data_IF_311570651936
#
_entry.id   IF_311570651936
#
_cell.length_a   1.000
_cell.length_b   1.000
_cell.length_c   1.000
_cell.angle_alpha   90.00
_cell.angle_beta   90.00
_cell.angle_gamma   90.00
#
_symmetry.space_group_name_H-M   'P 1'
#
loop_
_entity.id
_entity.type
_entity.pdbx_description
1 polymer ?
#
# COMPACT_ATOMS: atom_id res chain seq x y z
N UNK A 1 36.27 -96.30 44.57
CA UNK A 1 36.46 -97.44 43.60
C UNK A 1 35.60 -96.51 42.31
N UNK A 2 36.42 -96.49 41.06
CA UNK A 2 37.82 -96.84 40.61
C UNK A 2 37.42 -95.49 39.64
N UNK A 3 38.48 -94.54 39.21
CA UNK A 3 38.87 -93.72 38.42
C UNK A 3 39.64 -94.92 37.45
N UNK A 4 39.22 -95.08 36.22
CA UNK A 4 39.84 -95.60 34.91
C UNK A 4 38.43 -95.62 33.87
N UNK A 5 39.02 -94.75 32.83
CA UNK A 5 39.55 -94.46 31.69
C UNK A 5 39.66 -93.39 30.90
N UNK A 6 41.15 -92.61 31.70
CA UNK A 6 40.67 -91.56 30.24
C UNK A 6 42.08 -91.73 29.59
N UNK A 7 42.05 -92.18 28.55
CA UNK A 7 43.07 -92.48 27.47
C UNK A 7 42.22 -93.82 27.12
N UNK A 8 42.30 -94.09 25.31
CA UNK A 8 43.10 -94.08 24.99
C UNK A 8 41.97 -93.91 23.69
N UNK A 9 42.07 -92.46 22.73
CA UNK A 9 41.10 -92.27 21.28
C UNK A 9 41.88 -93.50 20.37
N UNK A 10 41.05 -94.66 20.77
CA UNK A 10 41.59 -96.10 19.77
C UNK A 10 41.35 -95.10 18.63
N UNK A 11 42.29 -95.25 17.22
CA UNK A 11 42.37 -94.48 16.08
C UNK A 11 41.56 -95.64 15.00
N UNK A 12 40.32 -95.89 15.15
CA UNK A 12 39.23 -96.51 15.07
C UNK A 12 38.41 -95.63 13.85
N UNK A 13 37.57 -96.70 13.10
CA UNK A 13 37.03 -96.09 11.96
C UNK A 13 36.31 -94.91 12.83
N UNK A 14 35.27 -95.02 13.65
CA UNK A 14 34.64 -94.09 14.29
C UNK A 14 35.18 -92.53 14.04
N UNK A 15 36.61 -92.48 14.77
CA UNK A 15 36.85 -91.28 14.46
C UNK A 15 37.34 -90.34 12.94
N UNK A 16 37.22 -91.61 12.16
CA UNK A 16 37.49 -91.09 10.55
C UNK A 16 35.75 -90.59 10.77
N UNK A 17 34.82 -91.24 10.82
CA UNK A 17 33.79 -91.03 10.75
C UNK A 17 33.23 -89.61 11.24
N UNK A 18 33.64 -89.47 12.49
CA UNK A 18 32.84 -88.37 13.11
C UNK A 18 34.18 -87.35 12.21
N UNK A 19 35.33 -87.35 11.90
CA UNK A 19 36.02 -86.05 11.18
C UNK A 19 35.39 -85.97 10.01
N UNK A 20 34.89 -87.62 9.43
CA UNK A 20 34.04 -86.78 7.99
C UNK A 20 32.32 -85.63 8.13
N UNK A 21 31.84 -86.39 9.48
CA UNK A 21 30.52 -85.62 9.70
C UNK A 21 30.71 -84.56 10.14
N UNK A 22 31.90 -83.98 10.62
CA UNK A 22 32.23 -82.69 11.34
C UNK A 22 32.98 -81.65 9.95
N UNK A 23 33.89 -82.26 8.96
CA UNK A 23 34.06 -81.54 7.45
C UNK A 23 32.55 -81.56 6.96
N UNK A 24 31.31 -82.44 7.04
CA UNK A 24 30.19 -82.28 6.23
C UNK A 24 29.27 -80.96 7.01
N UNK A 25 29.47 -81.34 8.41
CA UNK A 25 28.92 -79.88 8.46
C UNK A 25 29.37 -78.32 8.77
N UNK A 26 30.72 -78.60 8.69
CA UNK A 26 31.89 -77.01 7.97
C UNK A 26 31.30 -76.96 6.59
N UNK A 27 30.80 -77.61 5.95
CA UNK A 27 30.54 -77.68 4.95
C UNK A 27 29.09 -76.92 4.32
N UNK A 28 28.26 -77.41 5.16
CA UNK A 28 27.12 -77.30 5.39
C UNK A 28 27.24 -75.39 5.71
N UNK A 29 27.46 -75.27 6.87
CA UNK A 29 27.87 -74.16 7.74
C UNK A 29 28.19 -73.10 6.93
N UNK A 30 29.72 -73.66 5.97
CA UNK A 30 30.18 -72.33 5.51
C UNK A 30 28.89 -72.25 4.32
N UNK A 31 28.25 -73.01 3.12
CA UNK A 31 27.54 -72.81 2.10
C UNK A 31 26.42 -72.30 2.65
N UNK A 32 25.79 -72.61 3.96
CA UNK A 32 24.38 -71.55 4.32
C UNK A 32 24.82 -70.82 4.85
N UNK A 33 25.61 -70.21 6.19
CA UNK A 33 25.86 -68.76 6.86
C UNK A 33 26.89 -67.74 6.32
N UNK A 34 27.35 -68.22 4.92
CA UNK A 34 28.05 -67.09 4.08
C UNK A 34 27.48 -65.94 3.60
N UNK A 35 26.88 -66.65 3.21
CA UNK A 35 25.32 -65.57 2.41
C UNK A 35 24.74 -64.49 3.27
N UNK A 36 23.98 -64.89 4.40
CA UNK A 36 22.62 -64.73 5.14
C UNK A 36 24.02 -63.24 5.81
N UNK A 37 25.52 -63.81 6.66
CA UNK A 37 26.01 -62.61 7.20
C UNK A 37 26.46 -61.57 6.33
N UNK A 38 26.84 -62.09 5.26
CA UNK A 38 27.34 -60.84 4.40
C UNK A 38 25.82 -60.13 3.94
N UNK A 39 25.30 -60.41 3.40
CA UNK A 39 23.95 -59.73 3.20
C UNK A 39 23.32 -58.66 4.08
N UNK A 40 23.25 -59.41 5.70
CA UNK A 40 23.09 -58.27 6.78
C UNK A 40 24.19 -57.50 6.77
N UNK A 41 25.28 -57.77 6.65
CA UNK A 41 27.21 -56.19 6.61
C UNK A 41 26.21 -55.51 5.47
N UNK A 42 26.01 -56.19 4.40
CA UNK A 42 25.83 -55.18 3.02
C UNK A 42 24.85 -54.32 3.01
N UNK A 43 23.67 -54.33 3.67
CA UNK A 43 22.28 -53.90 3.70
C UNK A 43 22.43 -53.15 4.37
N UNK A 44 23.01 -53.10 5.86
CA UNK A 44 23.85 -51.95 7.19
C UNK A 44 24.79 -51.06 6.49
N UNK A 45 25.73 -51.19 5.27
CA UNK A 45 26.07 -50.70 4.90
C UNK A 45 25.48 -49.17 3.63
N UNK A 46 24.85 -50.40 2.87
CA UNK A 46 23.77 -49.75 2.09
C UNK A 46 22.72 -48.43 2.79
N UNK A 47 22.12 -48.93 3.78
CA UNK A 47 21.24 -47.87 4.55
C UNK A 47 22.16 -47.05 5.33
N UNK A 48 22.96 -47.22 5.51
CA UNK A 48 24.05 -45.30 6.65
C UNK A 48 24.62 -44.93 5.39
N UNK A 49 25.19 -45.42 4.21
CA UNK A 49 25.69 -44.87 2.85
C UNK A 49 23.70 -43.44 2.21
N UNK A 50 22.59 -44.77 2.37
CA UNK A 50 21.56 -43.91 1.86
C UNK A 50 21.36 -42.56 2.83
N UNK A 51 21.57 -43.16 4.18
CA UNK A 51 20.91 -42.17 5.57
C UNK A 51 22.36 -40.97 5.27
N UNK A 52 23.35 -40.82 5.06
CA UNK A 52 24.43 -40.33 5.28
C UNK A 52 24.03 -39.26 3.67
N UNK A 53 23.83 -40.32 2.65
CA UNK A 53 23.29 -39.39 1.21
C UNK A 53 22.36 -38.45 1.43
N UNK A 54 20.90 -39.13 1.98
CA UNK A 54 19.81 -38.17 2.49
C UNK A 54 20.19 -36.86 3.26
N UNK A 55 20.99 -37.47 4.24
CA UNK A 55 21.32 -35.75 5.03
C UNK A 55 22.47 -34.91 4.46
N UNK A 56 23.44 -35.06 3.35
CA UNK A 56 24.15 -34.68 2.42
C UNK A 56 22.59 -33.74 1.72
N UNK A 57 22.02 -34.46 0.71
CA UNK A 57 21.11 -33.75 -0.15
C UNK A 57 19.94 -32.57 0.93
N UNK A 58 19.34 -33.00 1.84
CA UNK A 58 18.43 -32.49 2.71
C UNK A 58 19.41 -30.90 2.92
N UNK A 59 20.77 -30.99 3.68
CA UNK A 59 21.37 -29.88 3.89
C UNK A 59 21.46 -28.96 2.84
N UNK A 60 22.00 -29.85 1.95
CA UNK A 60 22.24 -28.96 0.41
C UNK A 60 20.80 -27.99 0.67
N UNK A 61 19.89 -28.74 0.21
CA UNK A 61 18.30 -27.93 -0.15
C UNK A 61 17.72 -27.02 0.70
N UNK A 62 18.28 -26.76 2.34
CA UNK A 62 18.38 -26.30 3.57
C UNK A 62 18.87 -24.85 3.13
N UNK A 63 20.28 -25.20 2.49
CA UNK A 63 20.81 -23.92 2.22
C UNK A 63 20.78 -23.01 0.96
N UNK A 64 20.34 -23.78 -0.22
CA UNK A 64 19.66 -23.12 -1.36
C UNK A 64 18.07 -22.84 -0.77
N UNK A 65 17.40 -23.19 0.13
CA UNK A 65 16.42 -22.64 0.37
C UNK A 65 16.45 -21.65 0.81
N UNK A 66 17.96 -21.60 1.84
CA UNK A 66 17.92 -20.22 2.66
C UNK A 66 18.79 -19.18 2.01
N UNK A 67 19.03 -19.54 0.97
CA UNK A 67 19.87 -18.71 -0.27
C UNK A 67 18.50 -17.81 -0.77
N UNK A 68 17.74 -18.57 -1.20
CA UNK A 68 16.96 -18.67 -2.08
C UNK A 68 15.74 -17.29 -1.34
N UNK A 69 15.51 -17.57 -0.13
CA UNK A 69 14.80 -16.99 1.01
C UNK A 69 15.19 -15.44 0.94
N UNK A 70 16.77 -15.32 1.17
CA UNK A 70 17.21 -14.16 1.28
C UNK A 70 17.42 -13.14 0.11
N UNK A 71 17.73 -14.32 -0.90
CA UNK A 71 17.19 -13.35 -2.10
C UNK A 71 15.98 -12.47 -2.52
N UNK A 72 15.02 -13.40 -1.90
CA UNK A 72 13.71 -12.86 -2.25
C UNK A 72 13.13 -11.67 -1.16
N UNK A 73 14.05 -12.37 0.42
CA UNK A 73 13.99 -10.90 1.01
C UNK A 73 14.19 -9.59 0.47
N UNK A 74 15.67 -9.75 0.55
CA UNK A 74 16.29 -8.70 -0.28
C UNK A 74 15.63 -7.84 -1.64
N UNK A 75 14.89 -8.52 -2.57
CA UNK A 75 14.35 -8.05 -3.64
C UNK A 75 13.12 -7.18 -3.12
N UNK A 76 12.06 -8.08 -2.19
CA UNK A 76 10.93 -7.25 -1.35
C UNK A 76 11.20 -6.17 -0.70
N UNK A 77 12.22 -6.06 -0.28
CA UNK A 77 12.96 -4.70 0.31
C UNK A 77 13.27 -3.70 -0.29
N UNK A 78 14.14 -4.06 -1.51
CA UNK A 78 13.76 -2.73 -2.57
C UNK A 78 13.03 -2.70 -3.09
N UNK A 79 12.00 -3.95 -3.64
CA UNK A 79 10.71 -3.17 -4.01
C UNK A 79 9.58 -2.22 -3.71
N UNK A 80 9.52 -2.82 -1.97
CA UNK A 80 9.03 -2.01 -1.11
C UNK A 80 9.42 -0.49 -0.93
N UNK A 81 11.09 0.04 -0.95
CA UNK A 81 11.33 1.04 -1.07
C UNK A 81 11.09 1.61 -2.09
N UNK A 82 11.27 1.13 -3.30
CA UNK A 82 10.79 1.82 -4.98
C UNK A 82 8.92 2.13 -4.89
N UNK A 83 7.97 1.64 -4.36
CA UNK A 83 7.08 1.71 -4.24
C UNK A 83 6.63 3.08 -3.53
N UNK A 84 7.85 2.98 -2.04
CA UNK A 84 7.37 4.06 -1.58
C UNK A 84 8.25 5.60 -1.54
N UNK A 85 9.21 5.39 -2.30
CA UNK A 85 9.52 6.98 -3.42
C UNK A 85 8.57 7.18 -4.20
N UNK A 86 8.32 6.38 -4.89
CA UNK A 86 6.48 6.11 -6.13
C UNK A 86 5.32 6.82 -5.24
N UNK A 87 5.68 6.13 -4.08
CA UNK A 87 3.83 6.85 -3.53
C UNK A 87 4.26 8.46 -3.05
N UNK A 88 5.50 8.35 -2.81
CA UNK A 88 5.88 10.22 -1.92
C UNK A 88 5.99 11.03 -3.31
N UNK A 89 6.29 10.80 -4.23
CA UNK A 89 6.90 11.18 -5.36
C UNK A 89 5.17 11.79 -6.39
N UNK A 90 4.35 10.67 -6.37
CA UNK A 90 2.85 10.76 -6.56
C UNK A 90 2.47 11.88 -5.61
N UNK A 91 2.04 12.04 -4.54
CA UNK A 91 2.02 12.50 -3.40
C UNK A 91 2.58 13.91 -3.63
N UNK A 92 3.84 14.07 -3.84
CA UNK A 92 4.09 15.51 -4.46
C UNK A 92 3.44 16.29 -5.19
N UNK A 93 3.16 15.15 -6.62
CA UNK A 93 3.28 15.83 -8.01
C UNK A 93 1.22 15.72 -7.36
N UNK A 94 0.41 14.88 -6.68
CA UNK A 94 -1.23 15.83 -6.87
C UNK A 94 -0.98 16.90 -5.59
N UNK A 95 0.03 16.45 -4.75
CA UNK A 95 -0.10 18.25 -3.68
C UNK A 95 0.08 19.51 -4.59
N UNK A 96 1.59 19.42 -5.27
CA UNK A 96 1.53 20.42 -6.53
C UNK A 96 0.58 20.82 -7.62
N UNK A 97 0.17 20.34 -8.34
CA UNK A 97 -1.65 20.41 -8.83
C UNK A 97 -2.72 20.72 -7.81
N UNK A 98 -2.97 19.94 -6.99
CA UNK A 98 -4.11 20.95 -5.78
C UNK A 98 -3.81 22.28 -5.88
N UNK A 99 -2.71 22.73 -5.33
CA UNK A 99 -2.13 23.77 -5.27
C UNK A 99 -2.37 24.72 -6.47
N UNK A 100 -1.98 23.89 -7.16
CA UNK A 100 -2.16 24.97 -8.70
C UNK A 100 -3.28 25.18 -8.93
N UNK A 101 -4.42 24.52 -8.88
CA UNK A 101 -5.97 24.53 -9.13
C UNK A 101 -6.33 25.30 -8.00
N UNK A 102 -5.93 25.03 -6.77
CA UNK A 102 -6.79 26.17 -5.72
C UNK A 102 -6.30 27.71 -5.68
N UNK A 103 -4.99 27.84 -6.55
CA UNK A 103 -4.52 29.10 -6.79
C UNK A 103 -5.54 29.56 -8.27
N UNK A 104 -5.33 28.98 -9.14
CA UNK A 104 -6.26 29.35 -10.23
C UNK A 104 -7.94 29.61 -9.76
N UNK A 105 -8.77 29.12 -9.17
CA UNK A 105 -9.61 28.82 -8.69
C UNK A 105 -10.12 30.11 -7.90
N UNK A 106 -8.31 30.41 -6.83
CA UNK A 106 -8.75 31.87 -6.38
C UNK A 106 -8.67 33.22 -7.10
N UNK A 107 -7.81 32.84 -8.12
CA UNK A 107 -7.68 33.69 -9.02
C UNK A 107 -8.94 34.63 -9.69
N UNK A 108 -9.98 33.26 -10.39
CA UNK A 108 -10.63 33.29 -10.79
C UNK A 108 -12.22 33.69 -9.86
N UNK A 109 -11.88 33.58 -8.73
CA UNK A 109 -13.10 33.73 -7.73
C UNK A 109 -12.97 35.38 -7.24
N UNK A 110 -11.63 36.04 -7.25
CA UNK A 110 -11.41 37.17 -7.08
C UNK A 110 -11.71 38.15 -8.34
N UNK A 111 -11.63 37.24 -9.41
CA UNK A 111 -11.95 38.32 -10.60
C UNK A 111 -13.44 38.09 -10.76
N UNK A 112 -14.54 37.24 -10.74
CA UNK A 112 -15.69 37.19 -10.42
C UNK A 112 -16.12 38.27 -9.15
N UNK A 113 -15.43 38.17 -8.30
CA UNK A 113 -16.26 38.98 -7.13
C UNK A 113 -15.83 40.33 -7.46
N UNK A 114 -14.84 41.19 -8.06
CA UNK A 114 -14.48 42.42 -8.81
C UNK A 114 -15.08 43.02 -10.09
N UNK A 115 -15.91 41.83 -11.02
CA UNK A 115 -16.76 42.08 -11.82
C UNK A 115 -18.16 42.31 -11.51
N UNK A 116 -18.86 41.30 -10.27
CA UNK A 116 -20.14 41.27 -9.74
C UNK A 116 -19.79 42.96 -8.66
N UNK A 117 -18.88 43.24 -7.65
CA UNK A 117 -19.05 44.43 -7.76
C UNK A 117 -18.66 45.60 -8.12
N UNK A 118 -18.32 45.83 -9.47
CA UNK A 118 -18.59 46.72 -10.48
C UNK A 118 -20.02 46.89 -10.89
N UNK A 119 -21.15 45.85 -11.04
CA UNK A 119 -22.04 45.74 -11.60
C UNK A 119 -23.24 46.00 -10.57
N UNK A 120 -22.56 46.01 -9.40
CA UNK A 120 -23.51 46.20 -8.17
C UNK A 120 -23.10 48.09 -7.92
N UNK A 121 -22.49 48.96 -8.22
CA UNK A 121 -21.78 49.68 -8.25
C UNK A 121 -22.86 51.12 -9.44
N UNK A 122 -22.68 49.93 -10.32
CA UNK A 122 -23.42 50.23 -11.30
C UNK A 122 -25.05 50.02 -11.27
N UNK A 123 -25.54 49.54 -10.34
CA UNK A 123 -27.12 49.50 -10.37
C UNK A 123 -27.23 49.93 -8.76
N UNK A 124 -26.17 50.51 -7.77
CA UNK A 124 -26.70 51.19 -6.72
C UNK A 124 -26.53 53.02 -7.11
N UNK A 125 -25.97 53.21 -8.45
CA UNK A 125 -25.53 54.62 -9.03
C UNK A 125 -26.99 54.74 -9.86
N UNK A 126 -27.70 53.46 -10.49
CA UNK A 126 -28.98 53.88 -11.18
C UNK A 126 -29.93 54.40 -10.16
N UNK A 127 -30.24 53.33 -9.22
CA UNK A 127 -30.96 53.91 -8.28
C UNK A 127 -30.38 54.65 -7.53
N UNK A 128 -29.71 55.14 -7.11
CA UNK A 128 -29.57 56.68 -6.70
C UNK A 128 -30.03 57.89 -7.60
N UNK A 129 -30.30 57.61 -8.95
CA UNK A 129 -30.50 58.66 -10.25
C UNK A 129 -31.55 58.49 -9.96
N UNK A 130 -32.24 57.45 -9.54
CA UNK A 130 -33.93 57.33 -9.97
C UNK A 130 -34.63 58.08 -8.92
N UNK A 131 -34.12 57.79 -7.55
CA UNK A 131 -34.62 58.21 -6.01
C UNK A 131 -34.06 59.81 -5.95
N UNK A 132 -33.26 60.23 -7.03
CA UNK A 132 -32.55 61.89 -6.80
C UNK A 132 -33.82 62.34 -7.74
N UNK A 133 -34.48 61.60 -8.71
CA UNK A 133 -35.33 62.07 -9.83
C UNK A 133 -36.63 62.20 -9.18
N UNK A 134 -37.30 61.10 -7.72
CA UNK A 134 -38.36 61.05 -7.83
C UNK A 134 -37.94 62.71 -6.51
N UNK A 135 -37.24 63.05 -5.81
CA UNK A 135 -36.65 63.75 -4.94
C UNK A 135 -36.87 64.98 -5.74
N UNK A 136 -36.31 65.52 -6.87
CA UNK A 136 -36.32 66.45 -7.43
C UNK A 136 -37.82 66.90 -8.42
N UNK A 137 -38.26 65.98 -8.47
CA UNK A 137 -39.89 66.00 -9.02
C UNK A 137 -40.47 66.37 -8.03
N UNK A 138 -40.49 65.87 -6.71
CA UNK A 138 -41.44 65.94 -5.58
C UNK A 138 -40.93 67.58 -4.94
N UNK A 139 -40.11 67.80 -5.10
CA UNK A 139 -39.54 69.55 -4.74
C UNK A 139 -40.16 70.08 -5.41
N UNK A 140 -39.91 69.83 -6.85
CA UNK A 140 -40.85 70.93 -7.97
C UNK A 140 -42.22 71.32 -8.00
N UNK A 141 -42.98 69.93 -7.53
CA UNK A 141 -44.28 70.26 -7.57
C UNK A 141 -44.37 70.71 -6.29
N UNK A 142 -43.75 70.57 -5.16
CA UNK A 142 -43.88 71.64 -4.55
C UNK A 142 -43.82 72.97 -4.20
N UNK A 143 -42.69 73.69 -4.80
CA UNK A 143 -42.39 74.92 -4.92
C UNK A 143 -43.27 75.39 -6.42
N UNK A 144 -43.78 74.56 -7.16
CA UNK A 144 -45.14 75.25 -7.95
C UNK A 144 -45.72 75.76 -6.98
N UNK A 145 -46.40 74.63 -5.93
CA UNK A 145 -47.62 74.46 -5.47
C UNK A 145 -47.82 75.89 -4.48
N UNK A 146 -46.37 76.33 -4.33
CA UNK A 146 -46.21 77.57 -3.23
C UNK A 146 -46.21 78.95 -4.37
N UNK A 147 -45.80 78.72 -5.54
CA UNK A 147 -45.87 79.91 -6.00
C UNK A 147 -47.30 80.47 -6.80
N UNK A 148 -47.88 79.23 -7.02
CA UNK A 148 -49.34 79.04 -7.11
C UNK A 148 -50.39 79.66 -6.51
N UNK A 149 -49.77 79.76 -4.91
CA UNK A 149 -50.72 80.26 -3.96
C UNK A 149 -51.60 81.98 -4.76
N UNK A 150 -52.43 81.80 -4.58
CA UNK A 150 -53.05 82.65 -4.94
C UNK A 150 -52.89 83.82 -3.87
N UNK A 151 -52.50 84.10 -2.95
CA UNK A 151 -52.21 84.95 -1.87
C UNK A 151 -51.06 85.40 -2.20
N UNK A 152 -50.26 84.94 -2.56
CA UNK A 152 -48.67 85.40 -3.44
C UNK A 152 -48.93 86.57 -4.59
N UNK A 153 -49.50 85.73 -5.73
CA UNK A 153 -50.02 86.38 -7.14
C UNK A 153 -50.67 87.32 -6.95
N UNK A 154 -51.31 87.64 -5.82
CA UNK A 154 -52.60 88.68 -5.75
C UNK A 154 -51.42 90.23 -4.91
N UNK A 155 -50.59 89.43 -4.68
CA UNK A 155 -49.55 90.98 -3.96
C UNK A 155 -48.63 91.45 -5.06
N UNK A 156 -48.06 90.32 -5.72
CA UNK A 156 -47.05 90.43 -6.87
C UNK A 156 -47.75 91.47 -8.03
N UNK A 157 -49.47 91.14 -8.51
CA UNK A 157 -50.23 91.82 -9.18
C UNK A 157 -50.39 93.28 -9.00
N UNK A 158 -50.75 93.29 -7.28
CA UNK A 158 -51.11 94.76 -6.52
C UNK A 158 -49.39 95.53 -6.57
N UNK A 159 -48.37 95.06 -6.52
CA UNK A 159 -47.22 95.47 -6.47
C UNK A 159 -47.02 96.00 -8.20
N UNK A 160 -47.55 95.53 -9.36
CA UNK A 160 -47.08 95.93 -10.61
C UNK A 160 -47.95 96.99 -10.79
N UNK A 161 -49.27 96.72 -10.54
CA UNK A 161 -50.62 97.44 -10.77
C UNK A 161 -49.94 98.80 -9.97
N UNK A 162 -49.21 99.19 -9.05
CA UNK A 162 -48.99 100.67 -8.20
C UNK A 162 -47.45 100.93 -9.07
N UNK A 163 -46.86 100.30 -9.82
CA UNK A 163 -45.99 101.03 -10.27
C UNK A 163 -45.75 101.01 -12.03
N UNK A 164 -46.80 100.63 -12.48
CA UNK A 164 -47.28 101.22 -13.66
C UNK A 164 -48.64 102.07 -13.68
N UNK A 165 -49.00 102.36 -12.55
CA UNK A 165 -49.64 103.74 -12.17
C UNK A 165 -49.01 105.30 -12.05
N UNK A 166 -48.02 105.13 -12.13
CA UNK A 166 -47.19 106.34 -12.29
C UNK A 166 -47.02 106.78 -13.25
#
# INVERSE_FOLDING_TARGET
>A
MAVENAGIIQIDYVLFWQMINFAILIWVFKKFFTKPISNIIKKRQETVAEELEKAKISNEKANEYKLETEKEYKASREEVQNILQEAVKKAESIKEGMLKEAEIAKAKMIKNAEIDIEKMKEQAKKELRDDMTEIIISLSEKMINETLDPKKSEKLLNEFINKVGE
#
